data_IF_178412182919
#
_entry.id   IF_178412182919
#
_cell.length_a   1.000
_cell.length_b   1.000
_cell.length_c   1.000
_cell.angle_alpha   90.00
_cell.angle_beta   90.00
_cell.angle_gamma   90.00
#
_symmetry.space_group_name_H-M   'P 1'
#
loop_
_entity.id
_entity.type
_entity.pdbx_description
1 polymer ?
#
# COMPACT_ATOMS: atom_id res chain seq x y z
N UNK A 1 3.33 -13.19 -17.77
CA UNK A 1 2.56 -13.02 -16.45
C UNK A 1 3.48 -12.58 -15.46
N UNK A 2 4.69 -13.30 -15.10
CA UNK A 2 5.44 -12.70 -13.88
C UNK A 2 5.69 -11.49 -13.79
N UNK A 3 6.11 -10.64 -14.48
CA UNK A 3 6.85 -9.05 -14.22
C UNK A 3 5.85 -8.51 -14.45
N UNK A 4 4.03 -8.35 -14.08
CA UNK A 4 3.07 -7.76 -14.04
C UNK A 4 2.90 -8.13 -12.71
N UNK A 5 2.87 -9.35 -12.16
CA UNK A 5 2.53 -10.01 -10.35
C UNK A 5 3.76 -9.18 -9.69
N UNK A 6 5.26 -9.43 -10.28
CA UNK A 6 5.99 -8.73 -9.30
C UNK A 6 5.86 -7.53 -9.06
N UNK A 7 5.60 -6.63 -10.21
CA UNK A 7 5.36 -5.22 -10.30
C UNK A 7 4.13 -4.69 -9.43
N UNK A 8 3.22 -5.49 -9.45
CA UNK A 8 2.18 -5.41 -8.34
C UNK A 8 2.60 -5.42 -6.74
N UNK A 9 3.16 -6.60 -6.61
CA UNK A 9 3.52 -6.99 -5.02
C UNK A 9 4.66 -6.06 -4.69
N UNK A 10 5.66 -5.85 -5.82
CA UNK A 10 6.64 -4.53 -5.10
C UNK A 10 5.87 -3.22 -4.87
N UNK A 11 4.94 -3.01 -5.93
CA UNK A 11 4.42 -1.70 -5.08
C UNK A 11 3.39 -1.80 -4.08
N UNK A 12 2.69 -2.68 -3.91
CA UNK A 12 2.05 -2.29 -2.84
C UNK A 12 3.34 -2.83 -1.74
N UNK A 13 3.89 -3.48 -1.29
CA UNK A 13 5.07 -3.37 -0.40
C UNK A 13 5.74 -2.25 -0.01
N UNK A 14 6.05 -1.41 -1.68
CA UNK A 14 6.39 0.05 -1.24
C UNK A 14 5.25 1.18 -0.66
N UNK A 15 3.95 0.78 -1.21
CA UNK A 15 3.30 1.68 -0.47
C UNK A 15 2.91 1.15 1.04
N UNK A 16 3.11 -0.36 1.66
CA UNK A 16 3.23 -0.21 3.12
C UNK A 16 4.20 0.36 4.08
N UNK A 17 5.33 0.26 3.44
CA UNK A 17 6.46 0.93 4.07
C UNK A 17 6.37 2.30 4.12
N UNK A 18 6.04 3.18 2.85
CA UNK A 18 5.37 4.73 2.65
C UNK A 18 4.40 5.19 3.94
N UNK A 19 4.12 3.87 4.02
CA UNK A 19 2.57 4.35 4.87
C UNK A 19 3.02 4.39 6.11
N UNK A 20 3.76 3.49 6.52
CA UNK A 20 4.29 3.27 7.65
C UNK A 20 5.19 4.02 8.44
N UNK A 21 6.37 4.82 7.47
CA UNK A 21 7.01 6.00 7.38
C UNK A 21 6.14 7.46 7.68
N UNK A 22 5.35 7.64 6.72
CA UNK A 22 4.59 8.99 6.66
C UNK A 22 3.40 8.59 8.18
N UNK A 23 3.15 7.64 8.71
CA UNK A 23 2.25 7.27 9.90
C UNK A 23 3.33 7.87 11.17
N UNK A 24 4.34 7.49 11.24
CA UNK A 24 5.68 7.75 11.84
C UNK A 24 5.83 9.05 12.52
N UNK A 25 5.94 9.83 11.15
CA UNK A 25 6.52 11.10 11.19
C UNK A 25 4.80 11.92 11.24
N UNK A 26 3.63 11.34 10.93
CA UNK A 26 2.54 12.25 11.33
C UNK A 26 1.85 12.08 12.89
N UNK A 27 2.42 10.79 13.56
CA UNK A 27 1.61 10.43 14.66
C UNK A 27 2.84 11.48 15.60
N UNK A 28 4.48 11.30 15.60
CA UNK A 28 5.33 12.25 16.25
C UNK A 28 4.63 13.90 15.87
N UNK A 29 4.56 14.29 14.83
CA UNK A 29 3.87 15.93 14.35
C UNK A 29 2.30 16.17 15.65
N UNK A 30 1.75 15.10 15.62
CA UNK A 30 0.38 14.79 16.27
C UNK A 30 0.44 15.03 17.73
N UNK A 31 1.45 14.27 17.90
CA UNK A 31 1.66 14.26 19.63
C UNK A 31 2.57 15.74 20.03
N UNK A 32 3.10 16.44 18.86
CA UNK A 32 3.69 17.70 19.11
C UNK A 32 2.66 18.72 19.27
N UNK A 33 1.96 18.79 18.28
CA UNK A 33 1.25 20.10 17.47
C UNK A 33 -0.47 19.81 17.79
N UNK A 34 -0.60 18.19 18.05
CA UNK A 34 -2.68 18.38 18.07
C UNK A 34 -3.51 18.94 17.07
N UNK A 35 -3.02 18.84 15.89
CA UNK A 35 -3.67 19.45 15.20
C UNK A 35 -4.54 18.19 14.65
N UNK A 36 -5.81 18.50 14.04
CA UNK A 36 -6.74 17.71 13.61
C UNK A 36 -6.66 17.82 12.08
N UNK A 37 -5.43 18.19 11.36
CA UNK A 37 -5.29 17.67 9.69
C UNK A 37 -4.58 16.57 10.11
N UNK A 38 -3.36 16.83 10.50
CA UNK A 38 -2.30 15.63 11.25
C UNK A 38 -2.92 14.56 11.57
N UNK A 39 -3.93 14.50 12.28
CA UNK A 39 -4.94 13.31 13.09
C UNK A 39 -5.50 13.15 11.72
N UNK A 40 -6.47 13.50 10.88
CA UNK A 40 -6.80 13.35 9.67
C UNK A 40 -6.22 12.26 8.94
N UNK A 41 -5.01 13.18 8.43
CA UNK A 41 -4.13 11.93 7.69
C UNK A 41 -3.78 10.76 8.29
N UNK A 42 -3.16 10.71 9.68
CA UNK A 42 -2.92 9.90 10.61
C UNK A 42 -4.08 8.72 9.97
N UNK A 43 -5.34 8.83 10.65
CA UNK A 43 -6.25 7.96 10.66
C UNK A 43 -6.41 7.41 8.86
N UNK A 44 -6.06 8.27 7.74
CA UNK A 44 -6.39 8.16 6.48
C UNK A 44 -5.43 7.19 6.25
N UNK A 45 -3.99 7.15 6.42
CA UNK A 45 -2.44 6.61 6.14
C UNK A 45 -2.55 4.62 7.58
N UNK A 46 -3.59 5.08 8.23
CA UNK A 46 -3.59 3.82 9.09
C UNK A 46 -5.03 2.86 8.36
N UNK A 47 -5.79 3.35 7.97
CA UNK A 47 -6.85 2.79 7.25
C UNK A 47 -6.43 1.93 6.01
N UNK A 48 -5.55 2.66 4.62
CA UNK A 48 -4.63 2.49 3.72
C UNK A 48 -3.98 1.55 3.79
N UNK A 49 -3.07 1.49 5.18
CA UNK A 49 -2.00 0.61 5.63
C UNK A 49 -2.45 -0.34 5.94
N UNK A 50 -3.60 -0.62 6.36
CA UNK A 50 -4.24 -2.09 6.85
C UNK A 50 -5.06 -2.56 5.51
N UNK A 51 -5.85 -2.14 4.65
CA UNK A 51 -5.60 -2.48 3.57
C UNK A 51 -4.73 -2.65 2.21
N UNK A 52 -3.19 -1.93 1.98
CA UNK A 52 -2.27 -2.87 1.61
C UNK A 52 -1.38 -4.29 2.62
N UNK A 53 -1.83 -4.12 3.31
CA UNK A 53 -1.26 -4.83 4.62
C UNK A 53 -1.99 -6.37 4.32
N UNK A 54 -3.51 -6.32 4.30
CA UNK A 54 -4.02 -7.36 3.59
C UNK A 54 -3.99 -7.94 2.66
N UNK A 55 -3.94 -6.89 1.46
CA UNK A 55 -3.47 -7.60 -0.07
C UNK A 55 -2.03 -8.24 -0.04
N UNK A 56 -0.88 -7.64 0.78
CA UNK A 56 -0.01 -8.43 0.89
C UNK A 56 0.11 -9.95 1.52
N UNK A 57 -0.68 -10.00 2.76
CA UNK A 57 -0.94 -11.29 3.45
C UNK A 57 -1.76 -12.08 2.74
N UNK A 58 -2.50 -11.65 1.90
CA UNK A 58 -3.48 -12.46 0.89
C UNK A 58 -2.48 -13.10 -0.67
N UNK A 59 -1.14 -12.32 -0.98
CA UNK A 59 -0.58 -12.35 -2.01
C UNK A 59 0.73 -13.23 -1.38
N UNK A 60 1.13 -13.23 -0.02
CA UNK A 60 2.34 -14.17 0.55
C UNK A 60 1.97 -15.05 1.21
N UNK A 61 1.01 -14.71 2.50
CA UNK A 61 0.88 -16.01 3.54
C UNK A 61 0.16 -16.59 3.63
N UNK A 62 -1.27 -16.42 2.84
CA UNK A 62 -2.44 -17.17 3.10
C UNK A 62 -2.23 -18.34 1.94
N UNK A 63 -1.83 -19.88 2.45
CA UNK A 63 -2.14 -20.81 1.78
C UNK A 63 -3.20 -20.35 0.95
N UNK A 64 -4.30 -21.05 0.97
CA UNK A 64 -5.66 -21.12 -0.55
C UNK A 64 -5.46 -19.50 -1.07
N UNK A 65 -6.06 -18.44 -0.67
CA UNK A 65 -5.94 -17.09 -1.43
C UNK A 65 -4.56 -16.91 -1.84
N UNK A 66 -3.34 -17.15 -1.47
CA UNK A 66 -2.35 -17.08 -2.11
C UNK A 66 -2.24 -17.97 -3.89
N UNK A 67 -2.54 -19.75 -3.31
CA UNK A 67 -2.57 -20.45 -4.31
C UNK A 67 -3.44 -20.38 -5.47
N UNK A 68 -4.75 -19.35 -4.91
CA UNK A 68 -6.09 -19.27 -6.27
C UNK A 68 -5.04 -18.13 -6.45
N UNK A 69 -4.77 -17.10 -6.14
CA UNK A 69 -4.02 -15.74 -6.99
C UNK A 69 -3.37 -16.13 -7.68
N UNK A 70 -2.34 -16.81 -8.00
CA UNK A 70 -1.24 -17.28 -8.55
C UNK A 70 -1.82 -18.22 -9.66
N UNK A 71 -2.58 -18.85 -9.50
CA UNK A 71 -3.59 -19.88 -10.91
C UNK A 71 -4.06 -18.88 -12.24
N UNK A 72 -2.88 -18.89 -12.81
CA UNK A 72 -3.50 -18.46 -13.97
C UNK A 72 -5.02 -18.90 -14.84
N UNK A 73 -5.33 -20.10 -14.39
CA UNK A 73 -6.78 -20.69 -14.83
C UNK A 73 -7.48 -19.83 -14.35
N UNK A 74 -7.54 -18.92 -12.92
CA UNK A 74 -8.59 -18.82 -12.27
C UNK A 74 -8.26 -17.34 -11.98
N UNK A 75 -7.20 -16.52 -12.45
CA UNK A 75 -7.24 -15.37 -12.14
C UNK A 75 -6.65 -14.63 -13.63
N UNK A 76 -7.56 -14.06 -14.51
CA UNK A 76 -7.53 -13.43 -15.28
C UNK A 76 -6.52 -12.27 -15.44
N UNK A 77 -5.16 -12.43 -16.39
CA UNK A 77 -4.17 -11.38 -16.34
C UNK A 77 -4.56 -9.83 -15.99
N UNK A 78 -5.91 -9.08 -16.75
CA UNK A 78 -6.57 -7.80 -16.21
C UNK A 78 -6.34 -7.57 -15.11
N UNK A 79 -6.98 -8.81 -14.14
CA UNK A 79 -6.53 -8.54 -12.71
C UNK A 79 -5.76 -7.97 -12.29
N UNK A 80 -4.16 -8.30 -12.67
CA UNK A 80 -2.79 -7.94 -12.20
C UNK A 80 -2.23 -6.77 -12.86
N UNK A 81 -3.62 -6.74 -14.26
CA UNK A 81 -2.69 -5.24 -14.89
C UNK A 81 -3.20 -4.28 -13.63
N UNK A 82 -4.83 -4.55 -13.75
CA UNK A 82 -5.51 -3.37 -12.77
C UNK A 82 -4.78 -2.88 -11.40
N UNK A 83 -4.71 -3.97 -10.96
CA UNK A 83 -4.39 -4.06 -9.07
C UNK A 83 -2.89 -3.51 -9.28
N UNK A 84 -1.76 -3.86 -10.09
CA UNK A 84 -0.29 -3.11 -10.46
C UNK A 84 -0.43 -1.57 -10.70
N UNK A 85 -1.87 -1.06 -11.45
CA UNK A 85 -2.20 0.20 -12.03
C UNK A 85 -2.46 0.98 -10.65
N UNK A 86 -3.54 0.31 -10.00
CA UNK A 86 -4.01 1.20 -8.54
C UNK A 86 -2.57 1.36 -7.73
N UNK A 87 -1.92 0.35 -7.58
CA UNK A 87 -0.69 0.45 -6.51
C UNK A 87 0.54 1.02 -7.07
N UNK A 88 0.55 1.32 -8.08
CA UNK A 88 1.85 2.49 -8.57
C UNK A 88 1.30 3.86 -8.39
N UNK A 89 -0.15 4.03 -8.87
CA UNK A 89 -0.86 5.34 -8.89
C UNK A 89 -0.69 5.43 -7.33
N UNK A 90 -1.20 4.52 -6.60
CA UNK A 90 -1.05 5.02 -5.13
C UNK A 90 0.62 4.84 -4.22
N UNK A 91 1.51 4.46 -4.74
CA UNK A 91 3.06 4.44 -4.23
C UNK A 91 3.41 5.91 -4.97
N UNK A 92 3.01 6.30 -6.25
CA UNK A 92 3.22 7.84 -6.44
C UNK A 92 2.79 8.81 -5.83
N UNK A 93 1.17 8.88 -5.46
CA UNK A 93 1.17 9.73 -4.44
C UNK A 93 1.40 9.76 -2.94
N UNK A 94 1.70 8.59 -2.25
CA UNK A 94 2.40 8.52 -1.22
C UNK A 94 3.73 8.68 -1.31
N UNK A 95 4.45 8.80 -2.30
CA UNK A 95 5.54 9.66 -2.64
C UNK A 95 5.96 10.99 -2.52
N UNK A 96 4.63 11.68 -2.98
CA UNK A 96 4.62 12.53 -3.35
C UNK A 96 4.26 13.36 -1.72
N UNK A 97 3.30 13.13 -1.09
CA UNK A 97 3.24 13.18 -0.01
C UNK A 97 3.73 12.96 1.13
N UNK A 98 5.31 11.96 0.95
CA UNK A 98 6.51 11.89 1.54
C UNK A 98 7.27 12.88 1.37
N UNK A 99 7.65 13.32 0.22
CA UNK A 99 8.50 14.60 0.08
C UNK A 99 7.57 15.88 0.29
N UNK A 100 6.25 16.27 0.08
CA UNK A 100 5.53 17.48 0.99
C UNK A 100 5.66 17.51 2.60
N UNK A 101 5.98 16.23 3.13
CA UNK A 101 5.99 15.94 4.64
C UNK A 101 7.81 16.29 5.15
N UNK A 102 8.44 16.28 4.27
CA UNK A 102 9.83 16.23 4.63
C UNK A 102 10.13 17.42 4.39
N UNK A 103 9.78 18.45 3.69
CA UNK A 103 10.01 19.65 3.27
C UNK A 103 9.33 20.33 4.43
#
# INVERSE_FOLDING_TARGET
MSLWIAAAKIATALNVALLVGLGYIWGRNYLTFKSKHTLGLLVFAAFLLLENALVLYYYLIDPDLSAWWHNESLVPMIVWQTQMAINVAQTVGLSFLLWITLD
#
